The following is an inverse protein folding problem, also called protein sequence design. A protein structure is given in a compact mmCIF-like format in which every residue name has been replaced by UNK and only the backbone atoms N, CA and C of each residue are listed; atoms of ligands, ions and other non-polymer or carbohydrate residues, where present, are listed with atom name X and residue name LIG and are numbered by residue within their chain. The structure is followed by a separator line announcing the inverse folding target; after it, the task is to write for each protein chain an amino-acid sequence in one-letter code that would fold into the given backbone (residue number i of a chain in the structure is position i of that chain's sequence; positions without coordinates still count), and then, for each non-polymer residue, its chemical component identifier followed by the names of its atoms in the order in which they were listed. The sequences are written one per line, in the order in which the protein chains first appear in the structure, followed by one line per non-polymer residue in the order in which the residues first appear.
data_IF_662963895725
#
_entry.id   IF_662963895725
#
_cell.length_a   1.000
_cell.length_b   1.000
_cell.length_c   1.000
_cell.angle_alpha   90.00
_cell.angle_beta   90.00
_cell.angle_gamma   90.00
#
_symmetry.space_group_name_H-M   'P 1'
#
loop_
_entity.id
_entity.type
_entity.pdbx_description
1 polymer ?
#
# COMPACT_ATOMS: atom_id res chain seq x y z
N UNK A 1 0.66 -9.53 -10.96
CA UNK A 1 1.22 -8.58 -11.09
C UNK A 1 2.92 -8.98 -10.55
N UNK A 2 3.72 -9.08 -12.71
CA UNK A 2 5.08 -9.33 -12.05
C UNK A 2 6.02 -8.37 -11.05
N UNK A 3 6.64 -8.62 -9.80
CA UNK A 3 6.92 -7.52 -8.90
C UNK A 3 8.16 -6.72 -9.54
N UNK A 4 9.01 -7.76 -11.02
CA UNK A 4 9.99 -7.16 -11.22
C UNK A 4 9.50 -6.10 -12.16
N UNK A 5 8.54 -6.06 -13.29
CA UNK A 5 8.13 -4.58 -13.65
C UNK A 5 7.38 -3.23 -12.53
N UNK A 6 6.95 -3.77 -11.19
CA UNK A 6 6.78 -2.60 -10.12
C UNK A 6 7.99 -2.43 -9.98
N UNK A 7 9.04 -3.03 -9.50
CA UNK A 7 10.74 -2.67 -9.37
C UNK A 7 11.41 -1.62 -10.00
N UNK A 8 10.51 -2.24 -11.35
CA UNK A 8 11.65 -0.76 -12.37
C UNK A 8 11.37 0.73 -12.32
N UNK A 9 9.80 0.87 -11.52
CA UNK A 9 9.51 2.20 -11.05
C UNK A 9 10.87 2.56 -10.05
N UNK A 10 11.74 2.09 -9.48
CA UNK A 10 12.76 2.49 -8.56
C UNK A 10 13.48 3.21 -9.55
N UNK A 11 13.67 3.22 -11.27
CA UNK A 11 14.41 4.19 -12.26
C UNK A 11 14.03 5.07 -12.22
N UNK A 12 12.23 5.08 -12.24
CA UNK A 12 11.97 6.16 -12.52
C UNK A 12 11.77 7.45 -11.52
N UNK A 13 11.54 7.22 -10.53
CA UNK A 13 11.08 8.25 -9.14
C UNK A 13 12.45 8.34 -9.20
N UNK A 14 12.42 9.78 -8.57
CA UNK A 14 13.71 10.41 -7.82
C UNK A 14 13.19 10.63 -6.07
N UNK A 15 14.50 10.97 -5.72
CA UNK A 15 14.17 11.49 -3.86
C UNK A 15 14.57 9.86 -2.93
N UNK A 16 13.86 9.93 -1.96
CA UNK A 16 14.75 8.72 -1.34
C UNK A 16 13.28 7.69 -1.14
N UNK A 17 13.78 6.73 -2.23
CA UNK A 17 13.16 5.22 -3.02
C UNK A 17 13.24 4.44 -1.54
N UNK A 18 11.93 3.72 -1.62
CA UNK A 18 12.19 2.09 -1.17
C UNK A 18 11.51 1.39 -1.62
N UNK A 19 12.03 0.13 -2.26
CA UNK A 19 11.15 -0.81 -2.53
C UNK A 19 10.79 -2.12 -1.33
N UNK A 20 9.71 -2.52 -1.26
CA UNK A 20 9.09 -3.76 -0.68
C UNK A 20 8.51 -4.56 -1.11
N UNK A 21 8.92 -5.82 -0.95
CA UNK A 21 8.24 -7.11 -1.78
C UNK A 21 7.22 -7.64 -0.13
N UNK A 22 6.28 -7.41 -1.29
CA UNK A 22 5.68 -8.61 0.14
C UNK A 22 5.12 -10.04 -0.42
N UNK A 23 5.61 -11.27 0.58
CA UNK A 23 5.23 -12.60 0.18
C UNK A 23 3.49 -13.47 -0.83
N UNK A 24 3.77 -13.86 -1.28
CA UNK A 24 2.09 -14.58 -2.10
C UNK A 24 1.97 -13.29 -3.17
N UNK A 25 0.68 -13.83 -3.77
CA UNK A 25 0.14 -13.37 -5.29
C UNK A 25 -0.66 -11.93 -4.56
N UNK A 26 -1.29 -11.42 -6.13
CA UNK A 26 -1.37 -10.28 -6.14
C UNK A 26 -2.71 -9.81 -5.00
N UNK A 27 -3.44 -10.55 -4.52
CA UNK A 27 -4.42 -9.65 -3.53
C UNK A 27 -4.38 -10.35 -2.09
N UNK A 28 -3.64 -11.69 -2.05
CA UNK A 28 -3.34 -12.20 -1.10
C UNK A 28 -1.88 -11.45 -0.01
N UNK A 29 -0.91 -11.14 -0.95
CA UNK A 29 0.31 -10.16 -0.66
C UNK A 29 -0.04 -8.68 0.07
N UNK A 30 -1.00 -7.94 -1.03
CA UNK A 30 -1.45 -6.81 -0.68
C UNK A 30 -2.31 -6.64 0.48
N UNK A 31 -2.97 -7.14 0.57
CA UNK A 31 -4.08 -7.66 1.63
C UNK A 31 -3.36 -8.43 2.80
N UNK A 32 -2.88 -8.19 3.30
CA UNK A 32 -1.74 -8.72 4.97
C UNK A 32 -2.13 -8.02 6.14
N UNK A 33 -3.08 -8.67 6.68
CA UNK A 33 -3.70 -7.59 8.11
C UNK A 33 -2.52 -7.82 9.06
N UNK A 34 -2.41 -6.69 9.36
CA UNK A 34 -0.95 -6.61 10.62
C UNK A 34 -1.33 -7.28 12.02
N UNK A 35 -2.28 -7.31 12.05
CA UNK A 35 -2.71 -7.94 13.41
C UNK A 35 -2.67 -9.59 13.08
N UNK A 36 -2.92 -10.91 12.06
CA UNK A 36 -3.13 -11.63 11.75
C UNK A 36 -1.20 -11.80 11.93
N UNK A 37 -0.17 -11.38 11.24
CA UNK A 37 1.10 -11.29 11.45
C UNK A 37 1.97 -13.09 11.06
N UNK A 38 0.70 -13.43 9.75
CA UNK A 38 1.06 -13.85 8.72
C UNK A 38 2.13 -13.59 7.68
N UNK A 39 3.11 -14.65 7.25
CA UNK A 39 3.83 -14.10 5.71
C UNK A 39 5.13 -13.45 6.57
N UNK A 40 5.93 -12.70 5.05
CA UNK A 40 6.99 -12.24 5.24
C UNK A 40 6.58 -11.30 4.23
N UNK A 41 7.98 -10.50 4.28
CA UNK A 41 7.95 -9.48 2.95
C UNK A 41 9.24 -8.90 3.05
N UNK A 42 9.79 -8.08 1.49
CA UNK A 42 11.54 -8.45 2.05
C UNK A 42 11.60 -6.67 2.09
N UNK A 43 13.15 -6.38 2.20
CA UNK A 43 13.02 -4.68 2.36
C UNK A 43 14.38 -4.33 2.52
N UNK A 44 14.98 -3.22 2.19
CA UNK A 44 16.33 -3.19 2.69
C UNK A 44 17.59 -3.43 1.57
N UNK A 45 17.06 -4.27 0.26
CA UNK A 45 17.56 -4.44 -0.47
C UNK A 45 18.73 -3.45 -1.58
N UNK A 46 19.46 -3.79 -2.40
CA UNK A 46 19.98 -2.34 -2.69
C UNK A 46 19.65 -2.12 -3.63
N UNK A 47 19.04 -0.68 -3.66
CA UNK A 47 18.63 -0.26 -5.64
C UNK A 47 19.75 -0.18 -6.53
N UNK A 48 19.35 -0.99 -7.20
CA UNK A 48 20.53 -0.69 -8.97
C UNK A 48 18.96 -1.32 -10.01
N UNK A 49 19.52 -1.71 -11.11
CA UNK A 49 19.15 -2.07 -12.66
C UNK A 49 18.71 -3.46 -12.42
N UNK A 50 19.08 -4.12 -11.48
CA UNK A 50 18.50 -5.65 -11.54
C UNK A 50 17.82 -6.12 -10.48
N UNK A 51 16.51 -6.23 -10.78
CA UNK A 51 15.53 -7.10 -9.42
C UNK A 51 16.19 -8.15 -8.54
N UNK A 52 16.56 -8.95 -9.83
CA UNK A 52 16.86 -10.26 -8.88
C UNK A 52 18.63 -9.40 -7.31
N UNK A 53 19.41 -9.17 -8.16
CA UNK A 53 20.46 -8.71 -7.43
C UNK A 53 19.75 -7.82 -6.44
N UNK A 54 18.49 -7.16 -6.04
CA UNK A 54 17.89 -6.13 -5.04
C UNK A 54 17.10 -7.60 -4.20
N UNK A 55 16.51 -8.41 -4.90
CA UNK A 55 15.74 -9.57 -3.90
C UNK A 55 17.11 -10.49 -2.90
N UNK A 56 18.20 -10.46 -4.14
CA UNK A 56 19.30 -11.62 -3.18
C UNK A 56 20.04 -10.29 -1.82
N UNK A 57 19.86 -9.10 -2.25
CA UNK A 57 20.50 -8.37 -0.97
C UNK A 57 19.14 -8.11 0.31
N UNK A 58 18.29 -8.17 -0.20
CA UNK A 58 16.87 -7.62 0.53
C UNK A 58 17.04 -8.71 1.59
N UNK A 59 16.18 -8.08 2.96
CA UNK A 59 16.25 -8.77 4.31
C UNK A 59 15.04 -9.45 4.23
N UNK A 60 14.90 -10.11 4.69
CA UNK A 60 13.07 -11.06 5.26
C UNK A 60 12.95 -10.62 6.55
N UNK A 61 11.94 -9.83 6.16
CA UNK A 61 10.97 -9.52 7.28
C UNK A 61 9.63 -10.42 8.24
N UNK A 62 9.36 -10.86 9.09
CA UNK A 62 8.45 -11.69 9.68
C UNK A 62 7.39 -10.75 9.59
N UNK A 63 5.78 -11.12 9.22
CA UNK A 63 4.19 -10.03 9.48
C UNK A 63 3.96 -9.51 7.85
N UNK A 64 3.50 -8.55 8.26
CA UNK A 64 2.96 -7.41 6.86
C UNK A 64 3.78 -6.58 7.14
N UNK A 65 3.76 -5.94 5.40
CA UNK A 65 4.10 -5.04 4.78
C UNK A 65 3.71 -3.77 5.47
N UNK A 66 3.02 -3.69 5.73
CA UNK A 66 1.95 -2.53 6.48
C UNK A 66 2.62 -1.96 7.67
N UNK A 67 3.60 -2.54 8.70
CA UNK A 67 4.16 -1.88 9.24
C UNK A 67 5.52 -1.24 9.23
N UNK A 68 6.39 -1.62 7.68
CA UNK A 68 7.23 -1.04 7.28
C UNK A 68 6.41 0.18 7.01
N UNK A 69 5.72 0.34 6.58
CA UNK A 69 4.76 1.15 5.07
C UNK A 69 4.25 2.27 6.35
N UNK A 70 3.87 2.62 7.38
CA UNK A 70 3.49 3.23 8.71
C UNK A 70 4.74 3.49 9.32
N UNK A 71 5.36 3.36 9.09
CA UNK A 71 6.73 3.78 9.76
C UNK A 71 7.46 4.40 9.11
N UNK A 72 7.63 4.25 7.79
CA UNK A 72 8.00 5.14 6.84
C UNK A 72 6.93 6.28 6.63
N UNK A 73 5.83 6.32 6.59
CA UNK A 73 4.74 7.24 6.64
C UNK A 73 4.93 8.45 7.54
N UNK A 74 5.16 8.01 9.15
CA UNK A 74 5.01 8.48 10.49
C UNK A 74 6.07 9.23 10.05
N UNK A 75 7.02 9.47 9.28
CA UNK A 75 8.58 10.48 9.25
C UNK A 75 7.84 11.44 8.42
N UNK A 76 6.48 11.42 7.52
CA UNK A 76 6.16 12.73 6.70
C UNK A 76 4.68 12.52 6.94
N UNK A 77 4.45 12.58 8.01
CA UNK A 77 2.43 12.82 8.64
C UNK A 77 2.88 13.62 9.36
N UNK A 78 4.31 14.37 9.72
CA UNK A 78 3.86 15.88 10.44
C UNK A 78 3.74 15.78 11.87
N UNK A 79 3.37 16.59 12.92
CA UNK A 79 3.20 16.91 14.00
C UNK A 79 1.85 15.90 14.32
N UNK A 80 1.65 15.23 15.47
CA UNK A 80 0.21 14.98 15.96
C UNK A 80 -0.23 15.67 16.40
N UNK A 81 -1.65 15.69 16.18
CA UNK A 81 -2.46 16.89 16.51
C UNK A 81 -3.69 16.24 17.21
N UNK A 82 -4.74 17.10 17.82
CA UNK A 82 -6.09 16.62 18.31
C UNK A 82 -6.83 15.80 17.61
N UNK A 83 -7.38 15.04 17.16
CA UNK A 83 -8.41 14.67 15.92
C UNK A 83 -9.74 15.19 15.99
N UNK A 84 -9.86 15.31 15.14
CA UNK A 84 -11.28 16.65 14.42
C UNK A 84 -12.39 15.80 15.12
N UNK A 85 -13.03 16.58 16.12
CA UNK A 85 -14.71 16.15 16.53
C UNK A 85 -15.33 15.75 15.70
N UNK A 86 -15.88 16.41 14.43
CA UNK A 86 -16.61 15.87 13.01
C UNK A 86 -15.81 15.47 11.61
N UNK A 87 -16.21 15.13 11.43
CA UNK A 87 -16.00 14.82 9.45
C UNK A 87 -16.04 15.98 8.72
N UNK A 88 -15.42 16.39 8.19
CA UNK A 88 -15.98 17.63 6.98
C UNK A 88 -15.29 19.27 7.37
N UNK A 89 -16.12 20.34 6.61
CA UNK A 89 -15.91 21.73 7.44
C UNK A 89 -16.81 22.35 7.24
N UNK A 90 -16.61 23.67 7.26
CA UNK A 90 -17.91 24.39 6.64
C UNK A 90 -18.31 24.16 5.27
N UNK A 91 -17.15 24.71 4.40
CA UNK A 91 -17.10 24.34 3.02
C UNK A 91 -17.82 22.64 3.12
N UNK A 92 -17.19 21.95 3.21
CA UNK A 92 -17.85 20.68 2.60
C UNK A 92 -18.09 19.59 4.03
N UNK A 93 -19.56 19.63 3.71
CA UNK A 93 -20.41 19.28 4.85
C UNK A 93 -20.41 17.59 4.73
N UNK A 94 -20.51 16.56 5.68
CA UNK A 94 -20.59 15.50 5.41
C UNK A 94 -22.15 15.31 4.30
N UNK A 95 -21.89 14.08 3.71
CA UNK A 95 -23.10 13.83 2.55
C UNK A 95 -24.00 13.32 3.00
N UNK A 96 -23.06 11.81 2.73
CA UNK A 96 -23.63 10.62 3.38
C UNK A 96 -22.30 9.66 3.76
N UNK A 97 -23.05 8.57 5.09
CA UNK A 97 -22.35 7.73 5.65
C UNK A 97 -21.62 6.97 4.90
N UNK A 98 -20.24 6.42 4.89
CA UNK A 98 -19.41 5.66 3.89
C UNK A 98 -20.45 4.28 4.09
N UNK A 99 -20.39 3.58 3.27
CA UNK A 99 -19.40 3.58 1.92
C UNK A 99 -19.80 4.83 0.68
N UNK A 100 -20.87 4.74 1.05
CA UNK A 100 -21.41 5.80 -0.13
C UNK A 100 -22.10 4.76 -1.32
N UNK A 101 -22.83 6.09 -2.12
CA UNK A 101 -23.74 4.86 -3.19
C UNK A 101 -22.93 4.53 -4.07
N UNK A 102 -21.53 5.23 -4.67
CA UNK A 102 -20.95 4.82 -6.16
C UNK A 102 -20.96 3.57 -5.75
N UNK A 103 -20.26 3.01 -4.80
CA UNK A 103 -19.41 1.39 -4.93
C UNK A 103 -20.55 0.70 -4.47
N UNK A 104 -21.82 0.86 -4.12
CA UNK A 104 -22.89 0.24 -4.21
C UNK A 104 -24.11 -0.30 -5.59
N UNK A 105 -23.87 0.38 -6.71
CA UNK A 105 -24.31 0.81 -7.89
C UNK A 105 -23.69 -0.34 -8.60
N UNK A 106 -24.84 -1.37 -8.84
CA UNK A 106 -24.23 -2.55 -10.00
C UNK A 106 -24.29 -2.10 -10.97
N UNK A 107 -23.30 -2.73 -11.94
CA UNK A 107 -23.51 -2.93 -13.24
C UNK A 107 -24.82 -2.69 -13.86
N UNK A 108 -25.27 -2.42 -15.35
CA UNK A 108 -26.28 -2.35 -16.08
C UNK A 108 -26.45 -3.89 -15.91
N UNK A 109 -27.25 -4.39 -15.83
CA UNK A 109 -27.87 -5.84 -16.60
C UNK A 109 -27.22 -5.84 -18.46
N UNK A 110 -26.33 -6.73 -18.78
CA UNK A 110 -26.69 -6.97 -20.04
C UNK A 110 -27.61 -7.75 -20.56
N UNK A 111 -28.29 -7.25 -20.91
CA UNK A 111 -29.68 -7.82 -21.45
C UNK A 111 -28.95 -8.44 -23.15
N UNK A 112 -28.69 -9.83 -22.38
CA UNK A 112 -28.10 -10.86 -23.38
C UNK A 112 -28.40 -10.54 -24.95
N UNK A 113 -27.77 -10.96 -26.15
CA UNK A 113 -28.01 -11.40 -27.29
C UNK A 113 -29.17 -12.60 -27.35
#
# INVERSE_FOLDING_TARGET
MPWKGAYQSTQLVGGDTQFVLGASGHIAGVINLASKNKRSYWTDGTLGDDPDAWLESAKSQPGSWWTQWSNWLQAHAGKQVAAPKKPGNAKYKPIEPAPGRYVAKHPPEVMGA
#
